data_IF_636215723460
#
_entry.id   IF_636215723460
#
_cell.length_a   1.000
_cell.length_b   1.000
_cell.length_c   1.000
_cell.angle_alpha   90.00
_cell.angle_beta   90.00
_cell.angle_gamma   90.00
#
_symmetry.space_group_name_H-M   'P 1'
#
loop_
_entity.id
_entity.type
_entity.pdbx_description
1 polymer ?
#
# COMPACT_ATOMS: atom_id res chain seq x y z
N UNK A 1 8.39 4.77 -0.24
CA UNK A 1 8.30 5.79 0.07
C UNK A 1 8.51 4.84 2.25
N UNK A 2 8.72 5.92 3.30
CA UNK A 2 9.20 5.38 4.24
C UNK A 2 8.55 5.78 5.36
N UNK A 3 8.17 4.69 6.33
CA UNK A 3 7.53 5.43 7.93
C UNK A 3 8.05 4.79 8.92
N UNK A 4 8.61 5.57 9.99
CA UNK A 4 9.24 4.88 10.52
C UNK A 4 10.32 3.99 10.23
N UNK A 5 10.31 2.53 10.55
CA UNK A 5 11.36 1.82 10.23
C UNK A 5 10.88 0.82 8.88
N UNK A 6 9.70 1.11 8.29
CA UNK A 6 9.32 0.49 6.82
C UNK A 6 9.63 1.57 5.75
N UNK A 7 9.92 0.70 4.99
CA UNK A 7 10.23 1.35 3.13
C UNK A 7 9.01 0.24 2.88
N UNK A 8 8.56 1.08 1.87
CA UNK A 8 7.53 0.46 0.85
C UNK A 8 7.82 1.02 -0.51
N UNK A 9 8.24 0.18 -1.49
CA UNK A 9 8.85 0.54 -2.52
C UNK A 9 7.88 -0.35 -3.96
N UNK A 10 7.62 0.53 -5.08
CA UNK A 10 6.83 -0.06 -5.85
C UNK A 10 8.09 -0.46 -7.41
N UNK A 11 7.90 -1.80 -7.99
CA UNK A 11 9.28 -1.70 -8.83
C UNK A 11 8.42 -2.37 -10.19
N UNK A 12 8.94 -2.10 -11.86
CA UNK A 12 8.15 -1.76 -12.87
C UNK A 12 8.44 -3.29 -13.27
N UNK A 13 7.74 -4.18 -13.08
CA UNK A 13 7.85 -5.87 -13.64
C UNK A 13 8.68 -6.45 -13.24
N UNK A 14 10.31 -7.18 -13.47
CA UNK A 14 10.81 -7.58 -13.07
C UNK A 14 12.88 -6.84 -12.69
N UNK A 15 12.55 -5.54 -12.90
CA UNK A 15 13.56 -4.26 -13.01
C UNK A 15 14.01 -4.44 -11.50
N UNK A 16 15.27 -3.80 -11.24
CA UNK A 16 15.56 -3.66 -9.86
C UNK A 16 15.38 -2.28 -9.47
N UNK A 17 15.02 -1.47 -10.45
CA UNK A 17 15.27 -0.35 -9.95
C UNK A 17 13.75 0.17 -9.55
N UNK A 18 13.12 0.98 -7.91
CA UNK A 18 12.15 0.99 -7.79
C UNK A 18 11.78 2.12 -8.38
N UNK A 19 10.50 2.56 -8.61
CA UNK A 19 9.92 3.98 -9.75
C UNK A 19 10.17 4.55 -8.48
N UNK A 20 10.56 6.23 -9.26
CA UNK A 20 10.68 7.51 -8.70
C UNK A 20 9.53 8.18 -7.70
N UNK A 21 9.60 8.07 -6.89
CA UNK A 21 8.96 8.93 -5.90
C UNK A 21 8.85 10.55 -6.15
N UNK A 22 7.60 11.07 -6.21
CA UNK A 22 7.64 12.92 -5.79
C UNK A 22 6.52 13.40 -4.64
N UNK A 23 7.25 14.42 -4.25
CA UNK A 23 5.89 15.33 -3.72
C UNK A 23 5.40 14.15 -2.19
N UNK A 24 6.10 13.90 -1.89
CA UNK A 24 5.70 12.59 -0.69
C UNK A 24 5.09 13.34 0.14
N UNK A 25 3.87 13.19 0.83
CA UNK A 25 3.57 13.97 1.74
C UNK A 25 2.73 13.17 3.06
N UNK A 26 2.49 13.58 4.15
CA UNK A 26 1.95 12.52 5.39
C UNK A 26 1.00 13.50 5.93
N UNK A 27 -0.34 13.06 5.83
CA UNK A 27 -1.95 13.20 6.03
C UNK A 27 -2.26 11.98 7.14
N UNK A 28 -2.67 13.08 7.83
CA UNK A 28 -3.96 12.05 9.25
C UNK A 28 -5.30 11.84 8.25
N UNK A 29 -5.78 10.59 7.96
CA UNK A 29 -6.97 10.28 7.19
C UNK A 29 -7.88 10.01 8.65
N UNK A 30 -9.13 9.78 7.93
CA UNK A 30 -10.09 8.92 8.96
C UNK A 30 -9.94 7.61 8.98
N UNK A 31 -9.31 6.83 9.75
CA UNK A 31 -9.72 5.19 9.48
C UNK A 31 -10.97 4.91 9.78
N UNK A 32 -11.62 4.35 9.15
CA UNK A 32 -13.05 3.67 9.24
C UNK A 32 -12.69 2.19 9.46
N UNK A 33 -11.62 1.70 9.79
CA UNK A 33 -11.91 0.08 10.81
C UNK A 33 -11.62 0.36 12.13
N UNK A 34 -11.14 1.53 12.79
CA UNK A 34 -11.04 2.15 13.80
C UNK A 34 -12.35 1.98 15.13
N UNK A 35 -12.32 1.69 16.14
CA UNK A 35 -13.23 1.42 16.74
C UNK A 35 -14.03 2.61 17.30
N UNK A 36 -15.13 2.68 16.81
CA UNK A 36 -16.27 3.73 17.01
C UNK A 36 -15.62 4.67 18.29
N UNK A 37 -15.16 4.53 19.53
CA UNK A 37 -14.31 5.09 20.93
C UNK A 37 -12.67 5.47 20.59
N UNK A 38 -12.25 4.76 19.35
CA UNK A 38 -10.60 5.28 18.96
C UNK A 38 -10.77 5.93 17.72
N UNK A 39 -11.13 7.89 17.96
CA UNK A 39 -11.22 8.43 16.89
C UNK A 39 -9.71 8.56 16.08
N UNK A 40 -9.07 7.66 16.40
CA UNK A 40 -7.87 7.91 15.74
C UNK A 40 -7.69 7.90 14.12
N UNK A 41 -7.23 8.59 13.57
CA UNK A 41 -6.62 8.70 12.28
C UNK A 41 -5.74 7.77 11.82
N UNK A 42 -5.45 7.27 10.70
CA UNK A 42 -4.14 6.27 10.26
C UNK A 42 -3.08 7.45 9.61
N UNK A 43 -2.18 7.80 9.79
CA UNK A 43 -1.45 8.13 8.81
C UNK A 43 -1.13 8.03 7.57
N UNK A 44 -1.46 8.45 6.33
CA UNK A 44 -1.39 8.12 5.23
C UNK A 44 -0.24 8.99 4.52
N UNK A 45 0.59 8.48 3.92
CA UNK A 45 1.83 8.97 2.96
C UNK A 45 1.38 8.80 1.76
N UNK A 46 1.20 10.11 1.07
CA UNK A 46 0.96 9.68 -0.45
C UNK A 46 2.18 10.38 -1.25
N UNK A 47 2.24 9.88 -2.16
CA UNK A 47 3.68 10.51 -3.44
C UNK A 47 2.63 10.33 -4.89
N UNK A 48 3.68 10.64 -5.65
CA UNK A 48 3.03 10.09 -7.11
C UNK A 48 4.49 9.51 -7.54
N UNK A 49 4.10 8.99 -8.33
CA UNK A 49 4.97 7.80 -9.54
C UNK A 49 4.67 8.12 -10.70
N UNK A 50 5.80 7.81 -11.73
CA UNK A 50 5.66 7.72 -13.34
C UNK A 50 4.52 6.59 -13.32
N UNK A 51 3.77 6.32 -14.09
CA UNK A 51 2.60 5.47 -15.22
C UNK A 51 3.43 4.60 -15.68
N UNK A 52 3.19 3.18 -15.30
CA UNK A 52 3.29 1.90 -16.40
C UNK A 52 2.85 1.96 -17.30
N UNK A 53 2.44 1.40 -18.46
CA UNK A 53 1.76 0.97 -19.35
C UNK A 53 0.52 0.13 -18.64
N UNK A 54 -1.11 0.29 -18.93
CA UNK A 54 -1.77 -0.26 -18.46
C UNK A 54 -1.18 -1.94 -18.89
N UNK A 55 -1.88 -2.63 -17.27
CA UNK A 55 -1.29 -4.14 -17.41
C UNK A 55 0.10 -4.65 -17.40
N UNK A 56 0.98 -3.60 -17.54
CA UNK A 56 2.11 -4.26 -16.75
C UNK A 56 2.15 -4.91 -15.70
N UNK A 57 3.02 -5.78 -15.49
CA UNK A 57 3.52 -6.44 -13.80
C UNK A 57 3.97 -5.46 -13.59
N UNK A 58 3.75 -5.62 -12.11
CA UNK A 58 4.63 -4.58 -11.28
C UNK A 58 5.03 -5.33 -9.83
N UNK A 59 6.38 -5.02 -9.21
CA UNK A 59 6.47 -5.21 -8.07
C UNK A 59 5.99 -4.31 -6.60
N UNK A 60 5.74 -4.77 -5.14
CA UNK A 60 5.74 -4.64 -4.29
C UNK A 60 6.86 -4.78 -3.19
N UNK A 61 8.07 -3.84 -2.61
CA UNK A 61 8.90 -4.34 -1.80
C UNK A 61 8.59 -3.81 -0.92
N UNK A 62 8.89 -4.84 0.17
CA UNK A 62 8.64 -4.17 1.97
C UNK A 62 9.39 -4.85 2.71
N UNK A 63 10.50 -3.62 3.24
CA UNK A 63 11.78 -4.14 3.84
C UNK A 63 11.35 -3.19 5.27
N UNK A 64 11.60 -3.75 6.79
CA UNK A 64 11.96 -3.22 7.70
C UNK A 64 13.55 -2.65 7.83
N UNK A 65 13.75 -1.72 8.30
CA UNK A 65 14.96 -1.50 8.54
C UNK A 65 15.76 -1.95 10.01
N UNK A 66 14.91 -2.41 10.91
CA UNK A 66 15.09 -2.88 12.28
C UNK A 66 13.91 -4.17 13.00
N UNK A 67 13.94 -4.33 13.83
CA UNK A 67 12.72 -5.05 14.35
C UNK A 67 11.30 -4.54 14.43
N UNK A 68 10.56 -4.68 13.86
CA UNK A 68 9.11 -3.65 13.70
C UNK A 68 9.12 -3.24 15.40
N UNK A 69 8.46 -2.07 15.48
CA UNK A 69 7.43 -1.60 16.13
C UNK A 69 6.09 -2.06 16.55
N UNK A 70 5.85 -2.31 17.59
CA UNK A 70 3.97 -2.65 18.14
C UNK A 70 3.76 -1.52 18.49
N UNK A 71 2.73 -0.97 18.24
CA UNK A 71 1.76 0.32 18.38
C UNK A 71 1.61 -0.15 20.04
N UNK A 72 0.90 0.94 20.48
CA UNK A 72 0.69 0.71 21.83
C UNK A 72 -0.55 0.70 22.63
N UNK A 73 -1.65 0.43 21.47
CA UNK A 73 -2.64 0.11 21.23
C UNK A 73 -2.81 -1.14 21.30
N UNK A 74 -2.53 -1.85 20.53
CA UNK A 74 -2.08 -3.12 19.93
C UNK A 74 -1.76 -4.40 21.08
N UNK A 75 -0.42 -3.43 21.72
CA UNK A 75 0.33 -3.98 23.54
C UNK A 75 -0.87 -3.98 24.86
N UNK A 76 -1.79 -3.05 24.51
CA UNK A 76 -2.73 -2.87 24.85
C UNK A 76 -3.55 -4.26 24.73
N UNK A 77 -4.07 -4.62 23.68
CA UNK A 77 -5.18 -5.55 23.39
C UNK A 77 -4.98 -6.83 23.77
N UNK A 78 -3.34 -7.26 23.75
CA UNK A 78 -3.02 -8.64 24.35
C UNK A 78 -2.01 -8.63 24.60
N UNK A 79 -1.81 -9.57 25.85
CA UNK A 79 -0.65 -9.85 27.06
C UNK A 79 0.21 -10.42 26.35
N UNK A 80 0.34 -10.63 24.52
CA UNK A 80 1.59 -11.44 24.08
C UNK A 80 1.36 -10.68 22.92
N UNK A 81 2.59 -9.55 23.18
CA UNK A 81 2.94 -8.64 21.56
C UNK A 81 3.81 -9.54 21.18
N UNK A 82 4.80 -10.26 21.11
CA UNK A 82 5.29 -11.28 20.49
C UNK A 82 4.58 -12.03 19.76
N UNK A 83 3.57 -12.33 19.25
CA UNK A 83 2.57 -12.96 18.46
C UNK A 83 1.73 -11.79 17.04
N UNK A 84 2.52 -10.56 17.78
CA UNK A 84 1.43 -9.55 16.97
C UNK A 84 2.08 -10.07 15.17
N UNK A 85 1.50 -9.90 14.10
CA UNK A 85 1.58 -9.90 13.10
C UNK A 85 1.28 -9.06 12.36
N UNK A 86 2.23 -8.45 11.00
CA UNK A 86 2.14 -7.39 10.70
C UNK A 86 1.28 -7.61 9.00
N UNK A 87 0.39 -7.11 8.83
CA UNK A 87 -0.73 -7.80 7.61
C UNK A 87 -0.38 -6.20 6.35
N UNK A 88 0.07 -6.69 5.20
CA UNK A 88 0.02 -5.57 4.44
C UNK A 88 -0.93 -5.94 2.91
N UNK A 89 -2.12 -4.98 3.14
CA UNK A 89 -3.31 -4.94 2.37
C UNK A 89 -3.23 -4.81 0.97
N UNK A 90 -3.18 -4.68 -0.40
CA UNK A 90 -2.98 -4.12 -1.27
C UNK A 90 -4.05 -3.65 -2.11
N UNK A 91 -4.77 -2.70 -1.69
CA UNK A 91 -5.44 -1.82 -2.95
C UNK A 91 -5.53 -1.07 -4.14
N UNK A 92 -6.27 -1.25 -5.21
CA UNK A 92 -6.01 -0.78 -6.31
C UNK A 92 -7.14 -0.24 -6.84
N UNK A 93 -7.19 1.25 -7.28
CA UNK A 93 -8.58 1.36 -7.31
C UNK A 93 -9.85 1.41 -6.25
N UNK A 94 -9.47 1.38 -5.29
CA UNK A 94 -10.15 0.79 -4.26
C UNK A 94 -10.68 -0.57 -3.61
N UNK A 95 -9.77 -1.54 -4.78
CA UNK A 95 -10.44 -2.99 -4.56
C UNK A 95 -8.82 -3.94 -3.99
N UNK A 96 -9.56 -4.89 -2.56
CA UNK A 96 -8.21 -5.39 -2.52
C UNK A 96 -7.94 -6.68 -4.18
N UNK A 97 -6.41 -6.43 -3.80
CA UNK A 97 -6.18 -7.42 -4.81
C UNK A 97 -5.04 -8.55 -4.64
N UNK A 98 -4.23 -8.20 -3.27
CA UNK A 98 -3.24 -9.02 -2.62
C UNK A 98 -3.19 -8.60 -1.14
N UNK A 99 -2.60 -9.21 -0.74
CA UNK A 99 -2.06 -9.36 0.67
C UNK A 99 -0.78 -10.18 1.10
N UNK A 100 -0.21 -9.62 2.26
CA UNK A 100 0.96 -10.57 2.66
C UNK A 100 1.19 -10.30 4.47
N UNK A 101 1.57 -11.00 5.16
CA UNK A 101 1.29 -11.41 6.60
C UNK A 101 3.13 -11.73 6.72
N UNK A 102 3.50 -10.68 7.82
CA UNK A 102 4.70 -10.48 8.05
C UNK A 102 4.87 -10.52 9.25
N UNK A 103 5.59 -11.91 10.12
CA UNK A 103 6.08 -11.55 11.54
C UNK A 103 7.08 -10.80 11.72
N UNK A 104 7.20 -10.09 13.46
CA UNK A 104 8.30 -9.23 13.58
C UNK A 104 9.36 -9.84 13.07
N UNK A 105 9.77 -10.85 13.19
CA UNK A 105 11.10 -11.59 12.95
C UNK A 105 11.55 -11.72 11.05
N UNK A 106 10.78 -11.14 10.51
CA UNK A 106 11.00 -10.71 9.35
C UNK A 106 12.76 -10.01 8.91
N UNK A 107 12.97 -11.02 7.91
CA UNK A 107 14.31 -10.64 7.31
C UNK A 107 14.38 -10.32 5.91
N UNK A 108 14.99 -9.12 5.55
CA UNK A 108 15.47 -8.34 4.24
C UNK A 108 14.28 -7.75 3.51
N UNK A 109 14.01 -7.58 2.38
CA UNK A 109 12.66 -7.24 1.49
C UNK A 109 11.84 -8.16 1.45
N UNK A 110 10.82 -8.24 1.93
CA UNK A 110 9.37 -9.29 1.12
C UNK A 110 9.11 -8.43 -0.41
N UNK A 111 8.79 -9.70 -0.96
CA UNK A 111 8.33 -8.79 -2.42
C UNK A 111 6.68 -9.68 -2.44
N UNK A 112 5.91 -8.42 -3.07
CA UNK A 112 4.50 -9.15 -3.29
C UNK A 112 4.33 -8.46 -4.50
N UNK A 113 4.54 -9.94 -5.57
CA UNK A 113 4.09 -10.15 -6.74
C UNK A 113 2.47 -10.50 -7.45
N UNK A 114 2.04 -11.50 -6.52
CA UNK A 114 0.66 -12.20 -7.11
C UNK A 114 -0.16 -11.26 -6.53
N UNK A 115 -1.21 -11.53 -7.81
CA UNK A 115 -2.88 -11.20 -7.17
C UNK A 115 -3.69 -12.27 -7.02
N UNK A 116 -5.05 -11.80 -5.97
CA UNK A 116 -5.71 -12.50 -6.12
C UNK A 116 -6.22 -13.35 -7.03
N UNK A 117 -6.34 -13.29 -7.83
CA UNK A 117 -6.58 -13.06 -9.37
C UNK A 117 -8.17 -13.26 -9.77
N UNK A 118 -8.52 -13.82 -10.97
CA UNK A 118 -10.07 -13.83 -11.33
C UNK A 118 -10.56 -15.93 -10.53
N UNK A 119 -9.53 -16.82 -10.83
CA UNK A 119 -9.50 -17.94 -10.30
C UNK A 119 -8.67 -18.59 -9.31
N UNK A 120 -8.80 -18.56 -7.81
CA UNK A 120 -8.10 -18.17 -6.46
C UNK A 120 -6.57 -18.23 -6.71
N UNK A 121 -6.21 -16.56 -7.44
CA UNK A 121 -5.30 -16.85 -7.46
C UNK A 121 -4.38 -17.31 -9.00
N UNK A 122 -5.25 -17.34 -9.87
CA UNK A 122 -4.75 -18.05 -11.03
C UNK A 122 -5.16 -17.12 -12.16
N UNK A 123 -4.56 -17.50 -13.65
CA UNK A 123 -5.27 -16.45 -14.55
C UNK A 123 -6.34 -17.92 -15.31
N UNK A 124 -6.91 -17.46 -15.85
CA UNK A 124 -7.69 -18.36 -16.64
C UNK A 124 -6.81 -19.74 -17.72
N UNK A 125 -5.56 -19.63 -17.93
CA UNK A 125 -4.42 -20.22 -18.22
C UNK A 125 -4.47 -21.28 -17.10
N UNK A 126 -4.63 -21.20 -16.02
CA UNK A 126 -3.70 -21.84 -14.78
C UNK A 126 -2.49 -21.07 -13.97
N UNK A 127 -2.18 -20.27 -14.51
CA UNK A 127 -0.74 -19.50 -14.19
C UNK A 127 -1.20 -18.37 -13.10
N UNK A 128 0.09 -18.78 -12.22
CA UNK A 128 -0.50 -17.68 -11.13
C UNK A 128 -0.46 -16.27 -11.08
N UNK A 129 -1.67 -15.72 -10.95
CA UNK A 129 -1.75 -14.36 -11.60
C UNK A 129 -1.01 -13.06 -10.71
N UNK A 130 -0.53 -12.27 -11.67
CA UNK A 130 0.05 -11.15 -11.08
C UNK A 130 -0.39 -9.92 -10.81
N UNK A 131 0.60 -8.97 -10.26
CA UNK A 131 0.15 -7.80 -9.28
C UNK A 131 0.21 -6.74 -11.07
N UNK A 132 -0.43 -6.21 -11.35
CA UNK A 132 -1.11 -5.31 -12.63
C UNK A 132 -1.53 -3.82 -12.52
N UNK A 133 -0.66 -3.25 -12.95
CA UNK A 133 -0.49 -1.28 -13.17
C UNK A 133 -2.10 -1.19 -13.76
N UNK A 134 -2.24 -0.33 -12.81
CA UNK A 134 -3.52 0.27 -12.84
C UNK A 134 -3.65 1.05 -14.59
N UNK A 135 -4.80 1.44 -15.19
CA UNK A 135 -5.12 2.30 -16.19
C UNK A 135 -5.46 3.94 -15.44
N UNK A 136 -4.92 4.92 -16.36
CA UNK A 136 -4.84 6.11 -15.93
C UNK A 136 -6.05 6.68 -16.39
N UNK A 137 -6.35 7.03 -15.53
CA UNK A 137 -8.10 7.71 -15.24
C UNK A 137 -7.60 9.38 -15.94
N UNK A 138 -7.85 10.06 -16.75
CA UNK A 138 -7.64 10.98 -16.83
C UNK A 138 -8.66 12.12 -16.51
N UNK A 139 -9.62 11.65 -15.60
CA UNK A 139 -10.52 12.38 -14.63
C UNK A 139 -9.82 12.59 -13.29
N UNK A 140 -8.61 12.11 -12.80
CA UNK A 140 -7.86 12.90 -11.81
C UNK A 140 -7.51 14.25 -12.54
N UNK A 141 -7.18 14.53 -13.77
CA UNK A 141 -6.84 16.16 -13.92
C UNK A 141 -7.76 16.77 -13.59
N UNK A 142 -8.86 16.50 -13.95
CA UNK A 142 -10.04 16.97 -13.70
C UNK A 142 -10.78 17.46 -12.49
N UNK A 143 -10.01 16.72 -11.17
CA UNK A 143 -10.01 16.84 -10.19
C UNK A 143 -9.90 18.32 -9.74
N UNK A 144 -10.67 19.05 -8.74
CA UNK A 144 -10.39 20.41 -8.13
C UNK A 144 -10.18 20.28 -7.36
N UNK A 145 -10.48 19.15 -6.35
CA UNK A 145 -10.08 19.15 -4.53
C UNK A 145 -9.10 17.80 -4.79
N UNK A 146 -8.02 17.55 -4.46
CA UNK A 146 -7.11 16.59 -3.69
C UNK A 146 -7.28 16.12 -2.32
N UNK A 147 -7.75 14.80 -2.46
CA UNK A 147 -7.92 14.45 -0.40
C UNK A 147 -7.07 13.06 -0.33
N UNK A 148 -6.29 13.06 0.46
CA UNK A 148 -5.96 11.82 0.91
C UNK A 148 -6.66 11.15 1.25
N UNK A 149 -7.52 10.89 1.26
CA UNK A 149 -8.29 9.57 1.82
C UNK A 149 -8.76 9.02 0.29
N UNK A 150 -8.90 9.24 -1.13
CA UNK A 150 -9.45 8.88 -1.85
C UNK A 150 -8.43 7.09 -2.53
N UNK A 151 -9.40 7.02 -3.02
CA UNK A 151 -9.03 5.45 -3.43
C UNK A 151 -8.65 5.23 -4.95
N UNK A 152 -8.91 6.36 -5.97
CA UNK A 152 -9.50 6.39 -7.55
C UNK A 152 -7.93 6.84 -7.65
N UNK A 153 -7.15 6.13 -8.72
CA UNK A 153 -6.11 6.52 -9.81
C UNK A 153 -4.40 5.67 -8.51
N UNK A 154 -4.95 5.22 -7.48
CA UNK A 154 -4.01 4.68 -6.79
C UNK A 154 -4.24 3.46 -6.44
N UNK A 155 -2.61 3.10 -5.94
CA UNK A 155 -2.33 1.86 -5.56
C UNK A 155 -1.67 2.24 -4.12
N UNK A 156 -2.51 1.18 -2.86
CA UNK A 156 -2.33 1.75 -1.59
C UNK A 156 -2.32 0.34 -1.08
N UNK A 157 -1.04 0.65 0.46
CA UNK A 157 -0.81 -0.46 0.79
C UNK A 157 -1.00 -0.17 1.77
N UNK A 158 -1.98 -1.00 3.34
CA UNK A 158 -2.96 -0.78 4.22
C UNK A 158 -1.46 -1.21 5.12
N UNK A 159 -0.87 -1.07 6.16
CA UNK A 159 -0.35 -2.08 7.29
C UNK A 159 -0.55 -2.01 8.25
N UNK A 160 -1.16 -3.25 8.64
CA UNK A 160 -2.01 -3.52 9.77
C UNK A 160 -1.33 -4.14 11.22
N UNK A 161 -1.53 -4.34 12.26
CA UNK A 161 -1.40 -4.94 13.12
C UNK A 161 -2.44 -5.78 13.44
N UNK A 162 -2.15 -7.36 13.53
CA UNK A 162 -3.02 -8.01 13.57
C UNK A 162 -2.36 -9.31 14.70
N UNK A 163 -3.54 -10.53 15.23
CA UNK A 163 -3.25 -11.38 16.33
C UNK A 163 -3.48 -12.43 15.29
N UNK A 164 -2.90 -13.38 15.32
CA UNK A 164 -3.29 -15.21 14.86
C UNK A 164 -4.35 -15.52 15.69
N UNK A 165 -5.63 -15.88 14.98
CA UNK A 165 -6.65 -16.72 15.37
C UNK A 165 -6.57 -18.52 15.09
N UNK A 166 -7.23 -19.14 15.86
CA UNK A 166 -7.27 -20.46 15.76
C UNK A 166 -9.00 -20.50 15.22
N UNK A 167 -8.59 -20.13 13.57
CA UNK A 167 -9.62 -20.15 12.77
C UNK A 167 -8.97 -20.17 11.58
N UNK A 168 -9.93 -21.62 10.73
CA UNK A 168 -9.61 -21.64 9.22
C UNK A 168 -10.21 -20.61 8.44
N UNK A 169 -11.40 -19.93 8.69
CA UNK A 169 -12.40 -18.85 7.84
C UNK A 169 -11.67 -17.45 7.92
N UNK A 170 -11.44 -16.93 9.11
CA UNK A 170 -10.79 -15.76 9.97
C UNK A 170 -9.56 -16.16 10.74
N UNK A 171 -8.25 -16.73 10.22
CA UNK A 171 -7.21 -16.73 10.58
C UNK A 171 -6.46 -15.47 11.44
N UNK A 172 -6.99 -14.45 11.64
CA UNK A 172 -6.12 -13.17 11.82
C UNK A 172 -7.40 -11.91 12.25
N UNK A 173 -7.18 -11.64 13.46
CA UNK A 173 -7.78 -10.43 14.29
C UNK A 173 -7.04 -8.89 14.03
N UNK A 174 -7.75 -8.18 13.25
CA UNK A 174 -6.93 -6.91 13.18
C UNK A 174 -7.25 -5.86 14.10
N UNK A 175 -6.06 -5.45 15.07
CA UNK A 175 -6.41 -4.26 15.58
C UNK A 175 -5.96 -3.07 15.27
N UNK A 176 -5.52 -2.89 14.51
CA UNK A 176 -5.26 -1.32 14.15
C UNK A 176 -4.29 -1.62 12.74
N UNK A 177 -4.86 -0.29 11.72
CA UNK A 177 -4.35 0.40 10.58
C UNK A 177 -3.17 1.04 11.24
N UNK A 178 -1.91 0.93 11.01
CA UNK A 178 -0.66 1.46 11.68
C UNK A 178 -0.49 2.76 10.81
N UNK A 179 -0.12 2.10 9.06
CA UNK A 179 0.26 3.46 8.23
C UNK A 179 -0.42 2.67 6.72
N UNK A 180 -1.09 4.15 5.73
CA UNK A 180 -1.46 3.68 4.83
C UNK A 180 -0.22 4.22 3.44
N UNK A 181 0.07 3.00 2.49
CA UNK A 181 1.32 3.98 1.66
C UNK A 181 0.51 3.97 0.51
N UNK A 182 0.14 5.04 -0.12
CA UNK A 182 -0.95 5.64 -1.29
C UNK A 182 0.14 6.11 -2.11
N UNK A 183 0.29 5.69 -3.70
CA UNK A 183 0.65 5.65 -4.64
C UNK A 183 0.12 5.96 -5.78
N UNK A 184 -0.01 7.61 -6.15
CA UNK A 184 -0.98 7.92 -7.06
C UNK A 184 0.05 8.06 -8.42
N UNK A 185 -0.25 7.05 -9.46
CA UNK A 185 0.33 7.28 -10.78
C UNK A 185 -0.24 8.61 -11.78
N UNK A 186 0.77 8.65 -11.97
CA UNK A 186 0.79 9.81 -13.10
C UNK A 186 1.52 9.78 -14.50
N UNK A 187 0.83 10.31 -15.63
CA UNK A 187 1.57 9.76 -16.77
C UNK A 187 3.11 10.75 -17.02
N UNK A 188 3.92 10.38 -16.93
CA UNK A 188 4.91 11.20 -17.32
C UNK A 188 5.04 12.63 -17.93
N UNK A 189 4.19 12.99 -18.98
CA UNK A 189 3.76 14.30 -19.68
C UNK A 189 2.61 15.06 -18.57
N UNK A 190 2.00 14.21 -17.64
CA UNK A 190 0.49 15.05 -16.74
C UNK A 190 1.54 14.71 -15.57
N UNK A 191 2.78 14.44 -15.23
CA UNK A 191 2.94 14.69 -13.95
C UNK A 191 3.93 16.25 -14.15
N UNK A 192 3.61 16.87 -15.13
CA UNK A 192 3.90 18.18 -15.44
C UNK A 192 2.76 19.19 -15.29
N UNK A 193 1.54 18.72 -15.46
CA UNK A 193 0.56 19.55 -15.23
C UNK A 193 -0.36 19.57 -13.73
N UNK A 194 -0.13 18.08 -12.78
CA UNK A 194 -1.00 17.98 -11.56
C UNK A 194 -0.19 19.38 -10.20
N UNK A 195 0.82 19.76 -10.74
CA UNK A 195 1.47 20.63 -10.11
C UNK A 195 1.19 21.84 -10.03
N UNK A 196 0.31 22.39 -9.54
CA UNK A 196 -0.17 23.69 -9.09
C UNK A 196 0.32 24.97 -10.16
N UNK A 197 0.14 24.14 -11.62
CA UNK A 197 0.52 25.28 -12.59
C UNK A 197 2.23 25.95 -12.61
N UNK A 198 2.99 25.00 -11.77
CA UNK A 198 4.73 25.06 -12.41
C UNK A 198 5.17 24.01 -13.10
N UNK A 199 6.01 23.79 -14.45
CA UNK A 199 6.27 23.04 -15.04
C UNK A 199 7.80 22.90 -14.10
N UNK A 200 7.37 21.62 -13.74
CA UNK A 200 8.92 20.99 -13.38
C UNK A 200 9.69 20.46 -15.02
N UNK A 201 10.69 20.83 -15.05
CA UNK A 201 11.40 20.38 -16.05
C UNK A 201 12.13 19.18 -15.48
N UNK A 202 12.08 17.81 -15.73
CA UNK A 202 13.70 17.30 -15.81
C UNK A 202 14.11 17.23 -17.00
N UNK A 203 15.50 17.57 -16.76
CA UNK A 203 16.39 17.58 -17.72
C UNK A 203 16.47 15.99 -17.99
#
# INVERSE_FOLDING_TARGET
MRYENWDVLLFPGSDHVPLKEFRTECHVVPDPESLPLSRHGVPTLNTFVPSLLYNSPFSISILSWGNPSVSQATRSYSNHPELVLFEFQVYIDGRPVSTAILDQNMKGPYSIQHSFGAFYGLTKNGEIDTLRFPPFHDGILLQRIWNPADDFGRIKIIMTESFPRDSVTMPFERVKNVVVFSFQHAPLGACKILLDGVLLQTN
#
